data_IF_404068509453
#
_entry.id   IF_404068509453
#
_cell.length_a   1.000
_cell.length_b   1.000
_cell.length_c   1.000
_cell.angle_alpha   90.00
_cell.angle_beta   90.00
_cell.angle_gamma   90.00
#
_symmetry.space_group_name_H-M   'P 1'
#
loop_
_entity.id
_entity.type
_entity.pdbx_description
1 polymer ?
#
# COMPACT_ATOMS: atom_id res chain seq x y z
N UNK A 1 31.38 -16.10 -44.94
CA UNK A 1 31.36 -15.02 -44.90
C UNK A 1 29.51 -14.67 -44.64
N UNK A 2 29.23 -14.67 -43.39
CA UNK A 2 27.41 -14.87 -43.46
C UNK A 2 26.89 -13.76 -42.31
N UNK A 3 28.15 -13.01 -40.97
CA UNK A 3 27.45 -12.07 -40.66
C UNK A 3 26.96 -10.71 -40.96
N UNK A 4 27.56 -10.45 -42.11
CA UNK A 4 27.27 -9.27 -43.06
C UNK A 4 25.72 -8.96 -43.57
N UNK A 5 25.30 -10.44 -44.05
CA UNK A 5 23.95 -10.72 -44.47
C UNK A 5 23.12 -10.53 -43.73
N UNK A 6 23.30 -11.61 -42.44
CA UNK A 6 22.37 -11.33 -41.21
C UNK A 6 21.97 -9.58 -41.13
N UNK A 7 23.60 -9.12 -40.62
CA UNK A 7 22.78 -7.53 -39.81
C UNK A 7 22.29 -6.82 -40.88
N UNK A 8 22.48 -7.32 -42.49
CA UNK A 8 21.02 -6.37 -42.96
C UNK A 8 19.83 -6.65 -43.14
N UNK A 9 19.52 -7.51 -43.05
CA UNK A 9 18.40 -7.70 -42.95
C UNK A 9 17.32 -7.67 -40.94
N UNK A 10 18.50 -8.01 -40.29
CA UNK A 10 18.04 -7.05 -39.09
C UNK A 10 17.77 -6.02 -39.24
N UNK A 11 18.38 -5.22 -40.04
CA UNK A 11 18.18 -3.88 -40.08
C UNK A 11 17.37 -3.56 -40.29
N UNK A 12 16.95 -4.02 -42.04
CA UNK A 12 16.01 -4.08 -43.14
C UNK A 12 14.29 -4.19 -41.74
N UNK A 13 14.44 -5.09 -41.09
CA UNK A 13 13.45 -5.56 -40.04
C UNK A 13 13.04 -5.18 -39.67
N UNK A 14 14.31 -4.44 -38.30
CA UNK A 14 14.40 -3.52 -37.47
C UNK A 14 13.28 -2.00 -38.44
N UNK A 15 13.94 -1.66 -39.67
CA UNK A 15 13.42 0.07 -40.26
C UNK A 15 11.93 -0.37 -40.80
N UNK A 16 11.36 -1.64 -41.24
CA UNK A 16 9.80 -2.06 -41.50
C UNK A 16 9.20 -1.60 -40.44
N UNK A 17 9.37 -1.99 -39.08
CA UNK A 17 8.52 -2.39 -38.02
C UNK A 17 8.32 -1.12 -37.83
N UNK A 18 9.13 -0.13 -37.84
CA UNK A 18 9.79 1.35 -37.66
C UNK A 18 8.18 1.98 -38.35
N UNK A 19 8.32 1.75 -39.72
CA UNK A 19 7.19 2.19 -40.81
C UNK A 19 6.33 1.51 -40.51
N UNK A 20 5.64 0.93 -40.25
CA UNK A 20 4.32 0.09 -40.26
C UNK A 20 3.88 0.73 -38.54
N UNK A 21 4.41 1.36 -37.68
CA UNK A 21 3.80 2.17 -36.42
C UNK A 21 3.46 3.55 -36.71
N UNK A 22 4.06 4.02 -38.24
CA UNK A 22 3.25 5.32 -38.57
C UNK A 22 2.90 5.47 -39.63
N UNK A 23 1.87 4.77 -39.45
CA UNK A 23 0.60 4.67 -40.51
C UNK A 23 -0.55 3.96 -39.92
N UNK A 24 -0.81 3.99 -38.61
CA UNK A 24 -2.21 4.28 -37.85
C UNK A 24 -2.70 5.81 -38.34
N UNK A 25 -3.85 6.07 -38.37
CA UNK A 25 -4.52 6.80 -38.84
C UNK A 25 -4.73 7.73 -37.50
N UNK A 26 -4.36 8.95 -37.52
CA UNK A 26 -3.92 10.25 -36.51
C UNK A 26 -5.68 9.98 -36.13
N UNK A 27 -6.20 9.29 -35.07
CA UNK A 27 -6.88 9.96 -34.43
C UNK A 27 -6.92 11.52 -33.75
N UNK A 28 -8.15 12.39 -33.60
CA UNK A 28 -7.79 13.52 -33.17
C UNK A 28 -6.66 13.87 -32.33
N UNK A 29 -5.47 14.54 -31.96
CA UNK A 29 -5.03 14.30 -30.74
C UNK A 29 -5.53 14.87 -29.18
N UNK A 30 -6.49 13.43 -28.58
CA UNK A 30 -6.81 13.63 -27.56
C UNK A 30 -6.19 14.70 -26.61
N UNK A 31 -7.24 15.68 -25.99
CA UNK A 31 -7.16 16.59 -25.31
C UNK A 31 -6.06 15.56 -23.91
N UNK A 32 -4.90 16.14 -23.54
CA UNK A 32 -4.22 14.69 -22.43
C UNK A 32 -5.07 15.30 -21.27
N UNK A 33 -5.99 14.04 -20.67
CA UNK A 33 -6.75 14.12 -19.71
C UNK A 33 -6.03 14.39 -18.93
N UNK A 34 -6.49 15.85 -17.49
CA UNK A 34 -5.91 16.06 -16.88
C UNK A 34 -5.80 15.05 -15.69
N UNK A 35 -6.56 14.58 -15.43
CA UNK A 35 -6.29 13.23 -14.43
C UNK A 35 -5.06 12.17 -14.79
N UNK A 36 -4.85 11.89 -16.09
CA UNK A 36 -3.72 11.05 -16.56
C UNK A 36 -2.47 11.64 -16.22
N UNK A 37 -2.78 13.34 -16.43
CA UNK A 37 -1.37 13.48 -16.12
C UNK A 37 -0.63 13.92 -14.86
N UNK A 38 -2.25 14.05 -14.09
CA UNK A 38 -1.48 13.96 -12.43
C UNK A 38 -1.22 12.27 -12.33
N UNK A 39 -1.95 11.29 -12.38
CA UNK A 39 -1.42 9.95 -12.12
C UNK A 39 -0.10 9.79 -12.11
N UNK A 40 0.14 9.89 -13.97
CA UNK A 40 1.62 10.18 -14.66
C UNK A 40 2.92 10.75 -13.28
N UNK A 41 2.29 11.93 -13.06
CA UNK A 41 3.00 13.36 -12.31
C UNK A 41 3.30 12.41 -10.93
N UNK A 42 2.17 11.39 -10.23
CA UNK A 42 2.85 11.17 -9.20
C UNK A 42 3.01 9.45 -9.14
N UNK A 43 3.17 9.28 -9.95
CA UNK A 43 3.69 7.78 -10.81
C UNK A 43 5.30 8.09 -10.42
N UNK A 44 5.85 8.82 -11.40
CA UNK A 44 7.05 9.29 -11.38
C UNK A 44 7.34 10.53 -10.58
N UNK A 45 6.88 11.31 -9.85
CA UNK A 45 7.50 12.00 -9.21
C UNK A 45 8.40 11.38 -7.81
N UNK A 46 9.43 11.15 -7.78
CA UNK A 46 10.03 11.06 -6.19
C UNK A 46 10.17 12.14 -5.18
N UNK A 47 10.44 11.86 -4.03
CA UNK A 47 10.26 12.83 -3.01
C UNK A 47 10.61 11.80 -2.11
N UNK A 48 11.55 12.76 -0.92
CA UNK A 48 11.38 12.36 0.86
C UNK A 48 11.06 12.78 1.45
N UNK A 49 10.04 12.10 2.43
CA UNK A 49 9.52 12.45 3.67
C UNK A 49 10.26 12.36 4.92
N UNK A 50 10.77 13.49 5.34
CA UNK A 50 11.25 13.16 6.94
C UNK A 50 10.25 13.21 8.32
N UNK A 51 10.21 12.04 8.75
CA UNK A 51 8.96 12.42 9.98
C UNK A 51 9.86 11.38 11.08
N UNK A 52 8.60 12.21 12.11
CA UNK A 52 9.29 11.56 13.35
C UNK A 52 8.18 10.59 14.13
N UNK A 53 7.74 9.24 13.69
CA UNK A 53 6.91 8.45 14.96
C UNK A 53 6.74 9.07 16.21
N UNK A 54 5.67 8.97 16.02
CA UNK A 54 4.91 9.03 17.83
C UNK A 54 4.33 8.23 18.23
N UNK A 55 5.09 7.68 19.27
CA UNK A 55 4.55 6.79 20.32
C UNK A 55 3.94 7.13 21.22
N UNK A 56 2.72 6.48 21.32
CA UNK A 56 1.26 7.02 22.46
C UNK A 56 1.62 6.18 23.66
N UNK A 57 2.27 6.23 24.21
CA UNK A 57 2.51 5.42 25.29
C UNK A 57 1.08 5.80 27.06
N UNK A 58 0.16 5.01 26.99
CA UNK A 58 -0.87 4.71 27.92
C UNK A 58 -0.43 4.65 29.56
N UNK A 59 0.89 4.66 29.63
CA UNK A 59 1.41 4.45 30.82
C UNK A 59 2.39 5.72 31.24
N UNK A 60 2.04 5.89 32.69
CA UNK A 60 2.71 7.06 33.61
C UNK A 60 3.76 6.94 33.74
N UNK A 61 4.63 5.48 33.69
CA UNK A 61 6.01 4.77 33.94
C UNK A 61 6.66 4.61 32.87
N UNK A 62 6.25 4.59 32.07
CA UNK A 62 7.02 4.58 30.47
C UNK A 62 7.36 6.52 30.09
N UNK A 63 6.93 7.30 30.72
CA UNK A 63 7.11 8.57 30.48
C UNK A 63 8.11 9.21 31.71
N UNK A 64 8.58 8.75 32.24
CA UNK A 64 9.40 9.16 33.20
C UNK A 64 11.45 8.55 32.56
N UNK A 65 11.20 7.91 31.41
CA UNK A 65 12.48 7.46 30.75
C UNK A 65 12.19 8.37 29.61
N UNK A 66 12.93 9.62 30.25
CA UNK A 66 13.64 11.04 29.92
C UNK A 66 12.26 11.60 27.83
N UNK A 67 12.14 12.35 27.78
CA UNK A 67 11.51 12.58 26.79
C UNK A 67 12.60 13.61 25.46
N UNK A 68 13.69 13.36 25.90
CA UNK A 68 14.39 13.97 24.34
C UNK A 68 15.24 12.71 24.01
N UNK A 69 15.38 11.60 24.26
CA UNK A 69 15.98 10.11 23.53
C UNK A 69 15.41 9.69 22.84
N UNK A 70 14.00 10.27 22.49
CA UNK A 70 13.05 9.36 21.57
C UNK A 70 12.29 10.32 20.08
N UNK A 71 13.50 11.07 19.89
CA UNK A 71 13.56 11.62 18.34
C UNK A 71 13.83 11.28 16.96
N UNK A 72 12.92 9.67 17.16
CA UNK A 72 13.55 8.79 15.52
C UNK A 72 13.32 10.18 14.75
N UNK A 73 14.26 10.13 13.97
CA UNK A 73 13.58 10.92 12.14
C UNK A 73 14.08 9.72 11.58
N UNK A 74 13.15 9.57 10.60
CA UNK A 74 13.04 8.67 9.85
C UNK A 74 12.80 9.30 8.23
N UNK A 75 13.29 8.88 7.54
CA UNK A 75 13.24 9.40 6.36
C UNK A 75 12.67 7.86 5.03
N UNK A 76 12.10 8.38 4.21
CA UNK A 76 11.31 7.93 3.55
C UNK A 76 11.04 8.47 2.29
N UNK A 77 11.72 7.38 1.18
CA UNK A 77 11.86 8.13 -0.52
C UNK A 77 11.06 7.14 -1.19
N UNK A 78 10.71 7.67 -2.31
CA UNK A 78 9.83 6.56 -3.19
C UNK A 78 9.18 7.71 -3.90
N UNK A 79 8.32 7.50 -4.79
CA UNK A 79 7.19 7.96 -5.75
C UNK A 79 6.11 8.18 -4.53
N UNK A 80 5.37 9.77 -5.21
CA UNK A 80 3.95 9.81 -4.42
C UNK A 80 3.24 9.45 -4.25
N UNK A 81 3.28 8.37 -5.66
CA UNK A 81 2.00 7.12 -5.14
C UNK A 81 2.70 5.82 -4.25
N UNK A 82 4.05 5.91 -4.31
CA UNK A 82 4.67 4.69 -3.46
C UNK A 82 4.47 5.53 -1.85
N UNK A 83 4.68 7.18 -1.82
CA UNK A 83 4.41 7.43 -0.59
C UNK A 83 3.12 7.71 -0.01
N UNK A 84 2.31 7.74 -0.85
CA UNK A 84 0.66 7.54 -0.70
C UNK A 84 0.27 6.18 -0.65
N UNK A 85 1.16 4.95 -1.17
CA UNK A 85 0.76 3.47 -0.80
C UNK A 85 0.87 3.61 0.88
N UNK A 86 2.21 4.01 1.39
CA UNK A 86 2.90 3.48 2.42
C UNK A 86 2.28 4.30 3.52
N UNK A 87 1.66 5.42 2.91
CA UNK A 87 0.44 6.41 4.27
C UNK A 87 -0.21 5.72 4.14
N UNK A 88 -1.15 4.68 3.34
CA UNK A 88 -2.55 4.39 3.36
C UNK A 88 -2.65 3.11 4.32
N UNK A 89 -1.38 2.31 4.07
CA UNK A 89 -1.59 0.83 4.71
C UNK A 89 -0.75 1.61 6.26
N UNK A 90 0.00 2.82 6.35
CA UNK A 90 0.07 3.01 7.62
C UNK A 90 -1.35 3.68 8.99
N UNK A 91 -2.05 3.83 7.57
CA UNK A 91 -3.54 4.35 8.05
C UNK A 91 -4.55 2.26 8.75
N UNK A 92 -4.08 1.72 8.45
CA UNK A 92 -4.90 -0.01 8.83
C UNK A 92 -5.45 0.44 9.72
N UNK A 93 -6.99 -0.25 9.87
CA UNK A 93 -7.39 -0.69 10.73
C UNK A 93 -8.59 -1.67 10.51
N UNK A 94 -9.26 -1.67 11.75
CA UNK A 94 -10.55 -2.54 11.72
C UNK A 94 -11.97 -1.49 11.80
N UNK A 95 -13.00 -2.80 11.66
CA UNK A 95 -14.15 -1.32 12.23
C UNK A 95 -14.39 -0.74 13.41
N UNK A 96 -13.38 -1.73 14.75
CA UNK A 96 -13.62 -1.83 15.78
C UNK A 96 -12.18 -0.49 16.54
N UNK A 97 -11.21 -0.82 15.96
CA UNK A 97 -10.23 -0.14 16.47
C UNK A 97 -8.74 0.25 15.15
N UNK A 98 -8.25 1.46 15.00
CA UNK A 98 -7.07 1.63 13.94
C UNK A 98 -5.51 0.44 14.99
N UNK A 99 -4.94 0.00 14.14
CA UNK A 99 -4.06 -0.95 14.07
C UNK A 99 -2.78 -0.10 13.85
N UNK A 100 -2.93 1.30 13.27
CA UNK A 100 -1.29 1.95 13.58
C UNK A 100 -2.04 3.14 13.41
N UNK A 101 -1.39 3.69 14.36
CA UNK A 101 -1.90 5.01 14.93
C UNK A 101 -0.12 5.91 14.98
N UNK A 102 0.79 5.62 14.89
CA UNK A 102 2.11 5.56 15.25
C UNK A 102 2.79 7.19 14.14
N UNK A 103 1.95 6.70 12.66
CA UNK A 103 2.27 7.82 11.66
C UNK A 103 1.66 8.66 11.27
N UNK A 104 1.09 9.14 12.25
CA UNK A 104 -0.13 10.10 11.56
C UNK A 104 1.01 11.61 10.96
N UNK A 105 2.26 11.74 11.80
CA UNK A 105 3.18 12.85 11.30
C UNK A 105 3.54 12.23 10.03
N UNK A 106 3.72 11.14 9.48
CA UNK A 106 4.30 10.56 8.04
C UNK A 106 2.93 11.30 7.34
N UNK A 107 1.95 10.54 7.46
CA UNK A 107 0.77 10.21 6.59
C UNK A 107 0.36 12.24 6.00
N UNK A 108 0.59 13.11 7.30
CA UNK A 108 0.65 14.55 7.49
C UNK A 108 1.28 15.17 6.40
N UNK A 109 2.68 14.84 6.37
CA UNK A 109 3.91 14.93 5.45
C UNK A 109 3.47 14.25 3.71
N UNK A 110 3.18 13.79 3.79
CA UNK A 110 2.71 13.14 2.41
C UNK A 110 1.55 13.88 2.13
N UNK A 111 0.43 14.19 2.78
CA UNK A 111 -0.53 14.95 2.14
C UNK A 111 0.15 16.35 1.85
N UNK A 112 0.79 17.18 2.61
CA UNK A 112 1.56 18.15 1.89
C UNK A 112 2.25 18.02 0.69
N UNK A 113 3.22 17.33 0.77
CA UNK A 113 4.03 17.13 -0.25
C UNK A 113 2.83 16.98 -1.77
N UNK A 114 1.94 16.11 -1.40
CA UNK A 114 0.98 15.53 -2.90
C UNK A 114 0.47 16.77 -3.09
N UNK A 115 -0.24 17.94 -2.00
CA UNK A 115 -0.84 19.02 -2.64
C UNK A 115 -0.11 20.19 -2.76
N UNK A 116 1.27 20.28 -2.57
CA UNK A 116 2.47 21.32 -2.85
C UNK A 116 2.54 20.71 -4.80
N UNK A 117 2.65 19.38 -5.00
CA UNK A 117 2.62 19.09 -6.35
C UNK A 117 1.00 18.92 -7.09
N UNK A 118 0.15 18.64 -6.46
CA UNK A 118 -1.08 18.19 -7.63
C UNK A 118 -2.08 19.77 -7.44
N UNK A 119 -1.89 20.84 -6.75
CA UNK A 119 -2.69 21.85 -6.60
C UNK A 119 -4.17 21.65 -5.92
N UNK A 120 -4.99 22.99 -5.83
CA UNK A 120 -6.22 22.82 -4.95
C UNK A 120 -7.97 22.59 -6.13
N UNK A 121 -7.68 21.78 -7.22
CA UNK A 121 -8.53 20.77 -8.41
C UNK A 121 -8.37 19.74 -8.06
N UNK A 122 -7.96 19.15 -7.73
CA UNK A 122 -7.18 17.86 -7.40
C UNK A 122 -7.79 17.15 -6.15
N UNK A 123 -8.80 16.01 -6.11
CA UNK A 123 -8.56 14.89 -5.12
C UNK A 123 -7.82 13.17 -5.58
N UNK A 124 -7.10 13.07 -4.39
CA UNK A 124 -6.41 11.93 -4.38
C UNK A 124 -7.16 10.70 -3.35
N UNK A 125 -7.59 9.63 -3.70
CA UNK A 125 -8.27 8.79 -2.84
C UNK A 125 -7.82 7.50 -3.26
N UNK A 126 -6.91 7.06 -1.73
CA UNK A 126 -6.32 5.60 -1.52
C UNK A 126 -6.69 4.77 -0.76
N UNK A 127 -7.20 3.23 -1.43
CA UNK A 127 -7.42 2.45 -0.71
C UNK A 127 -6.94 1.41 -0.88
N UNK A 128 -7.22 0.49 0.40
CA UNK A 128 -6.23 -0.74 0.63
C UNK A 128 -7.49 -1.82 1.45
N UNK A 129 -8.13 -2.68 0.28
CA UNK A 129 -9.24 -3.59 1.34
C UNK A 129 -8.55 -4.69 0.21
N UNK A 130 -8.25 -5.42 1.43
CA UNK A 130 -7.76 -7.00 0.97
C UNK A 130 -8.29 -7.67 0.09
N UNK A 131 -9.80 -7.50 0.38
CA UNK A 131 -11.26 -8.22 -0.36
C UNK A 131 -12.42 -7.65 -0.41
N UNK A 132 -13.07 -7.48 -1.11
CA UNK A 132 -14.83 -6.62 -0.60
C UNK A 132 -15.24 -7.21 0.41
N UNK A 133 -15.56 -5.94 1.22
CA UNK A 133 -16.31 -6.19 2.68
C UNK A 133 -15.31 -6.70 3.87
N UNK A 134 -13.65 -6.59 3.69
CA UNK A 134 -13.19 -7.13 4.43
C UNK A 134 -12.72 -6.41 5.98
N UNK A 135 -12.82 -6.38 7.20
CA UNK A 135 -12.93 -5.88 8.31
C UNK A 135 -11.49 -5.26 8.48
N UNK A 136 -10.82 -5.26 7.55
CA UNK A 136 -9.47 -4.80 7.82
C UNK A 136 -9.14 -3.76 6.27
N UNK A 137 -8.91 -2.47 6.51
CA UNK A 137 -8.86 -1.88 5.36
C UNK A 137 -7.96 -0.39 5.73
N UNK A 138 -7.42 0.49 5.05
CA UNK A 138 -6.95 1.19 5.33
C UNK A 138 -7.53 2.47 3.74
N UNK A 139 -7.69 3.82 4.33
CA UNK A 139 -7.92 5.14 3.54
C UNK A 139 -7.25 5.84 3.44
N UNK A 140 -6.37 6.53 2.50
CA UNK A 140 -5.91 7.96 3.17
C UNK A 140 -6.15 9.03 1.78
N UNK A 141 -6.91 10.11 1.74
CA UNK A 141 -7.35 10.96 0.46
C UNK A 141 -6.33 12.18 0.87
N UNK A 142 -5.97 13.34 -0.33
CA UNK A 142 -5.80 14.49 -0.32
C UNK A 142 -6.18 15.59 -1.21
N UNK A 143 -6.33 16.41 -0.67
CA UNK A 143 -7.08 17.25 -1.47
C UNK A 143 -8.62 17.38 -0.96
N UNK A 144 -9.24 18.66 -2.06
CA UNK A 144 -10.83 19.07 -1.62
C UNK A 144 -12.05 18.50 -1.94
N UNK A 145 -12.95 17.41 -1.88
CA UNK A 145 -14.23 16.60 -2.37
C UNK A 145 -14.44 17.88 -3.69
N UNK A 146 -14.61 17.25 -4.77
CA UNK A 146 -15.40 18.08 -6.00
C UNK A 146 -16.21 18.77 -5.75
N UNK A 147 -17.11 19.77 -5.93
CA UNK A 147 -18.06 20.48 -6.19
C UNK A 147 -18.31 20.59 -7.42
N UNK A 148 -18.21 20.11 -8.39
CA UNK A 148 -19.25 19.47 -9.97
C UNK A 148 -19.18 18.27 -10.04
N UNK A 149 -20.36 18.39 -10.89
CA UNK A 149 -20.26 16.61 -11.58
C UNK A 149 -19.79 16.52 -12.29
N UNK A 150 -18.91 17.31 -13.26
CA UNK A 150 -18.21 17.33 -14.32
C UNK A 150 -16.45 17.20 -13.46
N UNK A 151 -16.38 15.94 -13.13
CA UNK A 151 -15.27 15.25 -12.51
C UNK A 151 -14.33 14.24 -13.68
N UNK A 152 -13.42 14.58 -13.92
CA UNK A 152 -12.22 13.43 -14.94
C UNK A 152 -11.35 12.65 -13.64
N UNK A 153 -11.61 11.37 -14.16
CA UNK A 153 -11.03 10.06 -13.60
C UNK A 153 -10.14 9.43 -13.87
N UNK A 154 -8.64 9.38 -13.00
CA UNK A 154 -7.85 7.94 -13.26
C UNK A 154 -7.89 7.28 -12.22
N UNK A 155 -7.31 5.94 -12.30
CA UNK A 155 -7.22 4.96 -11.32
C UNK A 155 -6.38 4.14 -11.56
N UNK A 156 -5.16 4.27 -10.41
CA UNK A 156 -3.91 3.25 -10.35
C UNK A 156 -3.74 2.66 -9.46
N UNK A 157 -3.58 1.69 -9.37
CA UNK A 157 -2.69 0.23 -8.79
C UNK A 157 -1.66 0.38 -8.65
N UNK A 158 -1.00 0.45 -7.58
CA UNK A 158 0.56 0.45 -6.84
C UNK A 158 0.66 -0.69 -5.75
N UNK A 159 1.70 -1.45 -6.04
CA UNK A 159 1.75 -3.07 -5.73
C UNK A 159 2.22 -2.63 -4.13
N UNK A 160 2.02 -3.11 -2.95
CA UNK A 160 2.65 -3.32 -1.55
C UNK A 160 3.66 -3.85 -0.76
N UNK A 161 4.33 -4.81 -2.21
CA UNK A 161 5.77 -5.12 -1.93
C UNK A 161 4.70 -6.48 -1.28
N UNK A 162 4.01 -7.20 -1.83
CA UNK A 162 3.47 -9.05 -1.16
C UNK A 162 2.82 -9.54 -2.75
N UNK A 163 3.69 -10.58 -2.92
CA UNK A 163 3.11 -11.32 -3.97
C UNK A 163 1.64 -11.48 -3.75
N UNK A 164 1.13 -11.15 -5.03
CA UNK A 164 -0.68 -11.59 -5.35
C UNK A 164 -0.65 -13.00 -5.27
N UNK A 165 -1.84 -13.49 -4.65
CA UNK A 165 -2.31 -14.68 -4.61
C UNK A 165 -2.29 -15.53 -6.41
N UNK A 166 -1.93 -16.31 -6.74
CA UNK A 166 -2.29 -17.55 -7.76
C UNK A 166 -3.49 -17.88 -7.80
N UNK A 167 -5.07 -17.61 -8.70
CA UNK A 167 -5.58 -17.89 -8.98
C UNK A 167 -5.85 -19.81 -9.02
N UNK A 168 -4.82 -20.72 -9.34
CA UNK A 168 -5.22 -21.68 -8.96
C UNK A 168 -4.22 -22.92 -8.35
N UNK A 169 -4.23 -22.42 -7.19
CA UNK A 169 -3.38 -22.91 -6.00
C UNK A 169 -4.53 -23.30 -4.95
N UNK A 170 -5.09 -22.50 -4.55
CA UNK A 170 -6.37 -22.18 -3.77
C UNK A 170 -7.62 -22.83 -4.25
N UNK A 171 -7.82 -24.64 -4.16
CA UNK A 171 -9.02 -25.35 -4.30
C UNK A 171 -9.99 -25.64 -3.11
N UNK A 172 -9.48 -24.82 -1.90
CA UNK A 172 -9.98 -25.11 -0.68
C UNK A 172 -10.04 -23.34 0.19
N UNK A 173 -11.02 -23.07 0.73
CA UNK A 173 -11.23 -21.79 1.70
C UNK A 173 -10.04 -21.27 2.73
N UNK A 174 -9.91 -22.91 3.11
CA UNK A 174 -9.67 -22.71 4.30
C UNK A 174 -7.53 -22.44 3.88
N UNK A 175 -6.79 -23.19 2.78
CA UNK A 175 -5.72 -22.59 2.29
C UNK A 175 -6.09 -21.56 1.59
N UNK A 176 -6.89 -20.89 1.13
CA UNK A 176 -7.14 -19.32 0.75
C UNK A 176 -7.12 -18.62 2.40
N UNK A 177 -7.63 -18.56 2.98
CA UNK A 177 -7.91 -18.03 4.35
C UNK A 177 -6.86 -17.89 4.71
N UNK A 178 -5.80 -18.89 4.49
CA UNK A 178 -4.68 -19.02 5.67
C UNK A 178 -3.71 -18.12 4.30
N UNK A 179 -3.63 -18.37 3.30
CA UNK A 179 -2.57 -17.22 2.43
C UNK A 179 -3.10 -16.19 2.73
N UNK A 180 -4.45 -15.79 2.32
CA UNK A 180 -5.07 -13.97 2.31
C UNK A 180 -4.54 -13.30 3.50
N UNK A 181 -4.63 -14.23 5.34
CA UNK A 181 -4.09 -13.69 6.40
C UNK A 181 -2.56 -13.04 6.59
N UNK A 182 -1.63 -14.32 5.52
CA UNK A 182 -0.54 -14.27 5.62
C UNK A 182 0.36 -13.32 4.94
N UNK A 183 -0.85 -12.93 3.51
CA UNK A 183 -0.77 -11.44 2.85
C UNK A 183 -0.65 -10.59 3.65
N UNK A 184 -1.74 -10.24 4.17
CA UNK A 184 -2.17 -9.20 5.57
C UNK A 184 -0.78 -8.61 6.50
N UNK A 185 -1.13 -10.26 6.77
CA UNK A 185 0.03 -9.38 8.22
C UNK A 185 1.34 -9.05 7.25
N UNK A 186 1.88 -9.62 6.32
CA UNK A 186 3.11 -9.32 5.54
C UNK A 186 2.82 -7.97 5.42
N UNK A 187 1.17 -7.13 4.73
CA UNK A 187 1.79 -5.83 4.51
C UNK A 187 1.41 -5.08 5.83
N UNK A 188 0.78 -5.51 7.07
CA UNK A 188 0.47 -4.40 7.55
C UNK A 188 2.29 -4.68 9.07
N UNK A 189 2.76 -5.86 8.96
CA UNK A 189 3.60 -6.16 9.70
C UNK A 189 5.10 -6.25 8.83
N UNK A 190 5.72 -5.77 7.68
CA UNK A 190 6.53 -6.66 6.93
C UNK A 190 7.88 -7.45 7.47
N UNK A 191 8.31 -8.46 7.25
CA UNK A 191 9.17 -9.38 7.32
C UNK A 191 10.00 -8.54 7.36
N UNK A 192 10.73 -7.79 8.82
CA UNK A 192 12.42 -7.45 8.47
C UNK A 192 13.45 -8.44 9.46
N UNK A 193 14.77 -8.31 9.37
CA UNK A 193 15.67 -8.66 10.37
C UNK A 193 15.24 -8.01 11.49
N UNK A 194 14.51 -8.46 12.30
CA UNK A 194 13.91 -8.50 13.95
C UNK A 194 15.15 -8.79 14.69
N UNK A 195 16.30 -9.86 14.11
CA UNK A 195 17.12 -10.29 14.88
C UNK A 195 18.05 -9.66 14.91
N UNK A 196 18.39 -8.49 13.99
CA UNK A 196 19.30 -7.52 14.13
C UNK A 196 18.82 -6.21 14.76
N UNK A 197 17.40 -5.86 14.57
CA UNK A 197 16.99 -4.67 15.36
C UNK A 197 16.74 -4.89 16.72
N UNK A 198 16.23 -5.97 17.45
CA UNK A 198 15.45 -5.89 19.00
C UNK A 198 16.57 -6.12 20.00
N UNK A 199 17.80 -6.62 19.28
CA UNK A 199 18.66 -6.89 20.11
C UNK A 199 19.63 -5.64 21.00
N UNK A 200 19.52 -3.87 20.45
CA UNK A 200 19.99 -2.68 20.98
C UNK A 200 18.29 -2.15 21.47
N UNK A 201 18.69 -1.51 22.05
CA UNK A 201 17.36 -0.31 22.75
C UNK A 201 17.05 0.82 21.92
N UNK A 202 17.26 0.26 20.35
CA UNK A 202 16.96 1.58 19.55
C UNK A 202 15.55 1.78 19.34
N UNK A 203 15.32 3.01 19.04
CA UNK A 203 13.76 3.55 18.66
C UNK A 203 12.89 2.39 17.84
N UNK A 204 13.44 1.87 17.11
CA UNK A 204 13.25 1.28 15.62
C UNK A 204 12.12 -0.34 16.21
N UNK A 205 12.97 -0.83 17.31
CA UNK A 205 12.53 -1.37 17.90
C UNK A 205 11.06 -1.50 18.60
N UNK A 206 10.77 -0.29 19.30
CA UNK A 206 9.63 0.01 20.50
C UNK A 206 8.41 0.28 19.28
N UNK A 207 8.84 0.54 18.35
CA UNK A 207 7.84 0.54 17.00
C UNK A 207 7.34 -0.29 16.46
N UNK A 208 8.07 -1.55 16.29
CA UNK A 208 7.73 -2.47 16.13
C UNK A 208 7.46 -3.84 17.27
N UNK A 209 7.44 -3.72 18.25
CA UNK A 209 7.00 -4.06 19.56
C UNK A 209 5.70 -3.39 19.86
N UNK A 210 5.50 -1.73 20.03
CA UNK A 210 4.23 -1.57 19.64
C UNK A 210 2.98 -2.51 18.26
N UNK A 211 3.64 -2.22 17.19
CA UNK A 211 2.64 -2.35 16.25
C UNK A 211 2.25 -4.43 16.73
N UNK A 212 3.25 -5.34 17.16
CA UNK A 212 2.52 -6.30 17.57
C UNK A 212 1.82 -6.50 18.67
N UNK A 213 2.30 -5.44 19.56
CA UNK A 213 1.20 -5.46 21.09
C UNK A 213 -0.45 -5.18 20.33
N UNK A 214 -0.79 -3.73 19.41
CA UNK A 214 -1.86 -3.77 18.75
C UNK A 214 -2.65 -4.89 18.16
N UNK A 215 -1.70 -5.62 17.54
CA UNK A 215 -1.80 -6.98 16.85
C UNK A 215 -2.53 -8.20 17.51
N UNK A 216 -1.91 -7.84 18.89
CA UNK A 216 -1.71 -9.02 19.76
C UNK A 216 -3.28 -8.88 20.23
N UNK A 217 -3.81 -8.12 20.91
CA UNK A 217 -5.00 -7.12 21.09
C UNK A 217 -6.07 -7.62 20.47
N UNK A 218 -6.18 -7.39 18.83
CA UNK A 218 -7.00 -7.67 17.98
C UNK A 218 -7.10 -9.32 17.41
N UNK A 219 -5.92 -9.91 17.32
CA UNK A 219 -5.93 -11.58 17.25
C UNK A 219 -5.90 -12.21 18.20
N UNK A 220 -5.43 -11.75 19.46
CA UNK A 220 -5.95 -12.77 20.68
C UNK A 220 -4.83 -13.78 20.49
N UNK A 221 -3.99 -13.46 19.66
CA UNK A 221 -2.80 -14.26 19.65
C UNK A 221 -1.55 -13.87 20.59
N UNK A 222 -0.84 -15.71 20.97
CA UNK A 222 0.22 -15.59 21.67
C UNK A 222 1.48 -15.08 21.53
N UNK A 223 2.11 -13.82 21.79
CA UNK A 223 3.47 -13.47 21.08
C UNK A 223 4.51 -13.09 22.03
N UNK A 224 3.75 -13.49 23.12
CA UNK A 224 5.22 -13.26 24.14
C UNK A 224 6.46 -14.41 24.66
N UNK A 225 6.42 -15.77 23.75
CA UNK A 225 7.48 -16.35 23.56
C UNK A 225 8.54 -16.05 22.25
N UNK A 226 8.06 -15.61 21.18
CA UNK A 226 8.14 -15.62 19.95
C UNK A 226 9.06 -13.52 19.86
N UNK A 227 8.66 -13.15 20.76
CA UNK A 227 8.88 -11.92 20.73
C UNK A 227 9.77 -11.83 22.11
N UNK A 228 10.10 -12.53 22.60
CA UNK A 228 10.95 -12.45 23.62
C UNK A 228 12.31 -13.57 23.23
N UNK A 229 12.65 -13.84 22.30
CA UNK A 229 13.27 -14.77 21.45
C UNK A 229 13.91 -13.72 19.98
N UNK A 230 12.96 -12.71 19.73
CA UNK A 230 13.41 -11.45 18.69
C UNK A 230 12.81 -12.63 17.35
N UNK A 231 12.36 -13.65 17.19
CA UNK A 231 11.04 -14.28 16.11
C UNK A 231 9.83 -13.73 15.45
N UNK A 232 10.53 -12.49 15.04
CA UNK A 232 9.24 -12.03 14.28
C UNK A 232 8.60 -12.96 12.74
N UNK A 233 9.30 -14.08 12.39
CA UNK A 233 8.78 -15.13 11.39
C UNK A 233 7.53 -15.61 12.62
N UNK A 234 8.26 -16.19 13.17
CA UNK A 234 7.25 -16.91 14.42
C UNK A 234 6.01 -16.34 14.92
N UNK A 235 6.46 -15.02 15.28
CA UNK A 235 5.17 -13.78 15.26
C UNK A 235 4.35 -14.10 14.45
N UNK A 236 4.95 -13.44 13.31
CA UNK A 236 4.02 -12.96 11.95
C UNK A 236 2.57 -14.66 11.45
N UNK A 237 3.75 -16.00 12.22
CA UNK A 237 3.15 -16.61 11.72
C UNK A 237 1.88 -17.69 12.47
N UNK A 238 2.07 -17.00 14.03
CA UNK A 238 0.65 -17.18 15.10
C UNK A 238 -0.20 -16.43 14.83
N UNK A 239 0.12 -14.93 14.46
CA UNK A 239 -1.02 -13.62 13.93
C UNK A 239 -1.41 -14.33 12.88
N UNK A 240 -1.08 -15.32 11.84
CA UNK A 240 -1.49 -15.58 10.40
C UNK A 240 -2.40 -16.76 10.98
N UNK A 241 -2.16 -17.33 11.60
CA UNK A 241 -3.35 -18.64 12.58
C UNK A 241 -4.34 -17.73 13.23
N UNK A 242 -4.02 -17.21 13.86
CA UNK A 242 -5.04 -16.79 14.55
C UNK A 242 -6.21 -15.71 13.65
N UNK A 243 -5.36 -15.37 12.39
CA UNK A 243 -6.75 -14.47 11.63
C UNK A 243 -6.91 -15.14 10.55
N UNK A 244 -6.31 -16.62 10.13
CA UNK A 244 -6.97 -17.01 9.23
C UNK A 244 -8.44 -18.02 9.02
N UNK A 245 -9.11 -18.10 10.48
CA UNK A 245 -10.00 -18.85 10.77
C UNK A 245 -11.53 -17.45 10.65
N UNK A 246 -11.37 -16.28 10.97
CA UNK A 246 -12.19 -14.99 10.40
C UNK A 246 -12.18 -15.05 8.91
N UNK A 247 -10.98 -14.84 8.36
CA UNK A 247 -10.84 -14.76 6.76
C UNK A 247 -11.69 -15.65 6.04
N UNK A 248 -11.25 -17.58 6.61
CA UNK A 248 -11.76 -18.22 6.11
C UNK A 248 -13.17 -18.20 6.33
N UNK A 249 -13.91 -17.96 7.37
CA UNK A 249 -15.06 -17.52 7.25
C UNK A 249 -15.91 -16.47 6.25
N UNK A 250 -15.68 -15.58 6.34
CA UNK A 250 -15.92 -14.50 5.17
C UNK A 250 -15.89 -14.61 4.19
N UNK A 251 -14.71 -14.87 3.58
CA UNK A 251 -14.32 -15.69 2.11
C UNK A 251 -16.18 -16.86 1.86
N UNK A 252 -15.82 -17.51 2.74
CA UNK A 252 -17.19 -19.10 2.20
C UNK A 252 -18.50 -18.30 2.93
N UNK A 253 -18.63 -17.51 3.31
CA UNK A 253 -19.89 -16.89 3.35
C UNK A 253 -20.64 -15.91 2.46
N UNK A 254 -19.10 -15.29 1.68
CA UNK A 254 -19.29 -14.48 0.41
C UNK A 254 -19.42 -14.86 -0.88
N UNK A 255 -18.24 -15.97 -0.95
CA UNK A 255 -18.44 -16.47 -2.25
C UNK A 255 -18.92 -17.79 -2.48
N UNK A 256 -19.32 -18.34 -3.58
CA UNK A 256 -19.55 -19.39 -3.94
C UNK A 256 -18.48 -20.57 -4.21
N UNK A 257 -16.95 -20.12 -4.04
CA UNK A 257 -16.17 -20.95 -4.73
C UNK A 257 -15.00 -20.49 -4.41
N UNK A 258 -13.92 -20.73 -4.08
CA UNK A 258 -12.63 -20.43 -3.42
C UNK A 258 -11.96 -19.73 -4.73
N UNK A 259 -12.19 -20.55 -6.29
CA UNK A 259 -11.47 -19.57 -7.08
C UNK A 259 -12.26 -18.22 -7.58
N UNK A 260 -13.25 -18.02 -7.12
CA UNK A 260 -14.13 -16.42 -7.44
C UNK A 260 -13.81 -15.71 -6.36
N UNK A 261 -13.46 -16.55 -5.06
CA UNK A 261 -12.86 -15.65 -3.74
C UNK A 261 -11.40 -15.46 -4.19
N UNK A 262 -10.33 -15.90 -5.11
CA UNK A 262 -9.16 -15.64 -5.12
C UNK A 262 -8.97 -14.35 -6.31
N UNK A 263 -9.92 -14.28 -7.49
CA UNK A 263 -10.21 -12.87 -8.62
C UNK A 263 -10.84 -12.10 -7.78
N UNK A 264 -11.34 -12.00 -6.69
CA UNK A 264 -12.19 -10.54 -5.85
C UNK A 264 -10.15 -10.04 -4.57
N UNK A 265 -9.51 -11.01 -4.54
CA UNK A 265 -9.08 -10.61 -3.48
C UNK A 265 -7.65 -9.63 -4.22
N UNK A 266 -7.34 -8.43 -3.32
CA UNK A 266 -6.41 -7.69 -3.79
C UNK A 266 -5.61 -6.60 -2.91
N UNK A 267 -5.68 -7.80 -1.89
CA UNK A 267 -4.25 -7.52 -0.92
C UNK A 267 -3.05 -7.13 -0.95
N UNK A 268 -2.51 -7.31 -2.17
CA UNK A 268 -1.12 -6.99 -2.90
C UNK A 268 -1.11 -5.67 -3.59
N UNK A 269 -2.02 -5.40 -3.50
CA UNK A 269 -1.96 -3.10 -4.23
C UNK A 269 -2.86 -2.14 -3.57
N UNK A 270 -2.80 -0.87 -3.39
CA UNK A 270 -3.51 0.14 -2.98
C UNK A 270 -3.88 0.45 -4.09
N UNK A 271 -4.75 0.91 -4.65
CA UNK A 271 -6.10 1.32 -5.43
C UNK A 271 -5.81 3.09 -5.11
N UNK A 272 -5.50 4.03 -6.35
CA UNK A 272 -5.41 5.02 -6.12
C UNK A 272 -6.35 6.06 -7.11
N UNK A 273 -7.08 6.58 -6.77
CA UNK A 273 -8.23 7.31 -7.20
C UNK A 273 -8.09 8.58 -7.53
N UNK A 274 -7.68 9.23 -8.34
CA UNK A 274 -7.54 10.52 -8.85
C UNK A 274 -8.87 11.24 -9.24
N UNK A 275 -9.15 12.24 -8.75
CA UNK A 275 -10.19 13.14 -9.78
C UNK A 275 -10.09 14.66 -9.48
N UNK A 276 -9.73 15.30 -11.17
CA UNK A 276 -9.75 16.50 -11.18
C UNK A 276 -11.10 16.98 -11.81
N UNK A 277 -10.91 18.56 -11.61
CA UNK A 277 -12.32 19.60 -12.08
C UNK A 277 -12.29 20.95 -12.30
N UNK A 278 -12.46 21.39 -13.45
CA UNK A 278 -12.50 22.25 -13.55
C UNK A 278 -13.29 23.77 -12.79
N UNK A 279 -13.23 24.54 -12.63
CA UNK A 279 -14.45 25.62 -12.37
C UNK A 279 -15.11 25.58 -13.39
N UNK A 280 -16.67 24.89 -13.39
CA UNK A 280 -17.98 25.44 -13.90
C UNK A 280 -17.71 26.98 -13.99
N UNK A 281 -17.48 27.42 -15.90
CA UNK A 281 -17.26 28.86 -16.09
C UNK A 281 -18.53 29.54 -15.66
N UNK A 282 -17.79 30.34 -14.46
CA UNK A 282 -18.62 31.69 -14.32
C UNK A 282 -19.05 32.55 -15.31
N UNK A 283 -20.37 32.65 -15.93
CA UNK A 283 -20.69 33.27 -16.55
C UNK A 283 -21.36 34.38 -16.12
#
# INVERSE_FOLDING_TARGET
MNAAVDALICIILVTAAIAGVLTVEQSPPTRIDRADTVANTLTTTTTTVEHSPRLEFNNLADQAISPDRHHLTRRTHGTLAGLITHATISGTRTQKAQITRIDDMFRLRVRNAVRARTGGRVRVDARWIPYPGSPLFAHFSVGPRPLSDDVHTATVSIPVGVEPLAIDTHDQFQTLGTAVAARIIAVVIPPGPARVMMRDDEPEITLTRHRYAQLQSLTNASLAEPLAIEDTSEANERLTAALAPEITSDLRDRYETPAVAVEAVSVSTVEIVIRTWDHGGGS
#
